data_IF_577462929206
#
_entry.id   IF_577462929206
#
_cell.length_a   1.000
_cell.length_b   1.000
_cell.length_c   1.000
_cell.angle_alpha   90.00
_cell.angle_beta   90.00
_cell.angle_gamma   90.00
#
_symmetry.space_group_name_H-M   'P 1'
#
loop_
_entity.id
_entity.type
_entity.pdbx_description
1 polymer ?
#
# COMPACT_ATOMS: atom_id res chain seq x y z
N UNK A 1 -18.90 17.52 2.16
CA UNK A 1 -19.42 16.35 2.17
C UNK A 1 -19.02 16.07 -0.06
N UNK A 2 -19.07 17.05 -0.83
CA UNK A 2 -18.80 17.36 -2.26
C UNK A 2 -17.20 17.34 -1.72
N UNK A 3 -16.69 17.60 -1.51
CA UNK A 3 -15.11 18.13 -1.45
C UNK A 3 -14.11 16.65 -1.17
N UNK A 4 -14.95 15.82 -0.12
CA UNK A 4 -14.37 14.51 0.36
C UNK A 4 -14.87 13.09 -1.67
N UNK A 5 -15.76 13.62 -1.82
CA UNK A 5 -16.05 12.89 -3.03
C UNK A 5 -14.86 13.03 -4.09
N UNK A 6 -14.83 14.22 -4.37
CA UNK A 6 -13.61 14.72 -5.28
C UNK A 6 -12.43 13.76 -5.04
N UNK A 7 -12.06 14.18 -3.92
CA UNK A 7 -10.45 13.68 -3.42
C UNK A 7 -10.39 12.16 -3.67
N UNK A 8 -11.97 11.09 -2.97
CA UNK A 8 -12.00 10.11 -3.50
C UNK A 8 -11.72 9.92 -5.04
N UNK A 9 -12.61 10.29 -5.84
CA UNK A 9 -12.19 10.13 -7.13
C UNK A 9 -10.82 10.54 -8.29
N UNK A 10 -10.43 11.10 -7.67
CA UNK A 10 -8.97 11.86 -8.25
C UNK A 10 -7.91 10.41 -7.72
N UNK A 11 -8.35 9.56 -6.72
CA UNK A 11 -7.25 8.36 -6.06
C UNK A 11 -7.57 7.73 -6.91
N UNK A 12 -9.07 7.04 -7.18
CA UNK A 12 -9.39 5.80 -7.76
C UNK A 12 -10.15 5.87 -9.22
N UNK A 13 -10.07 6.81 -9.95
CA UNK A 13 -10.37 6.97 -11.69
C UNK A 13 -9.08 6.63 -11.88
N UNK A 14 -7.90 7.04 -11.73
CA UNK A 14 -6.37 7.18 -12.49
C UNK A 14 -6.28 5.94 -12.14
N UNK A 15 -6.44 4.85 -10.82
CA UNK A 15 -5.76 3.55 -10.44
C UNK A 15 -6.89 2.53 -11.35
N UNK A 16 -8.16 3.00 -11.76
CA UNK A 16 -9.57 2.69 -12.48
C UNK A 16 -8.48 2.42 -13.97
N UNK A 17 -7.95 3.49 -14.21
CA UNK A 17 -8.25 3.76 -16.17
C UNK A 17 -6.94 2.91 -15.93
N UNK A 18 -5.90 2.99 -15.62
CA UNK A 18 -4.42 1.85 -15.52
C UNK A 18 -5.04 0.60 -15.09
N UNK A 19 -5.62 0.29 -14.72
CA UNK A 19 -6.32 -1.30 -14.24
C UNK A 19 -6.97 -1.63 -15.41
N UNK A 20 -7.72 -0.89 -16.25
CA UNK A 20 -8.78 -0.96 -17.48
C UNK A 20 -7.58 -1.47 -19.03
N UNK A 21 -6.41 -0.47 -18.95
CA UNK A 21 -5.46 -0.22 -20.06
C UNK A 21 -4.68 -1.78 -19.77
N UNK A 22 -4.06 -2.06 -18.84
CA UNK A 22 -2.97 -3.26 -18.15
C UNK A 22 -4.23 -4.88 -18.89
N UNK A 23 -5.64 -4.96 -18.21
CA UNK A 23 -6.49 -6.01 -18.78
C UNK A 23 -6.78 -5.75 -20.37
N UNK A 24 -7.05 -4.79 -20.87
CA UNK A 24 -7.33 -4.82 -22.29
C UNK A 24 -5.75 -4.81 -23.02
N UNK A 25 -4.66 -4.26 -22.99
CA UNK A 25 -3.54 -4.10 -23.06
C UNK A 25 -3.02 -5.84 -23.11
N UNK A 26 -3.18 -6.75 -22.35
CA UNK A 26 -2.68 -8.08 -21.73
C UNK A 26 -4.13 -9.13 -22.32
N UNK A 27 -4.67 -8.74 -23.20
CA UNK A 27 -6.15 -10.19 -23.24
C UNK A 27 -6.49 -10.66 -21.96
N UNK A 28 -6.16 -10.39 -20.79
CA UNK A 28 -6.29 -11.20 -19.60
C UNK A 28 -7.90 -11.69 -19.55
N UNK A 29 -7.85 -12.54 -19.57
CA UNK A 29 -9.39 -13.15 -19.20
C UNK A 29 -9.74 -13.06 -17.71
N UNK A 30 -10.77 -12.30 -17.17
CA UNK A 30 -10.68 -12.03 -16.16
C UNK A 30 -11.47 -13.85 -14.94
N UNK A 31 -10.18 -14.18 -15.10
CA UNK A 31 -10.39 -15.34 -14.55
C UNK A 31 -10.40 -15.03 -12.47
N UNK A 32 -10.98 -15.81 -11.56
CA UNK A 32 -11.19 -16.03 -10.23
C UNK A 32 -10.08 -15.54 -9.26
N UNK A 33 -8.87 -15.73 -9.80
CA UNK A 33 -7.49 -15.36 -8.95
C UNK A 33 -7.40 -13.89 -9.24
N UNK A 34 -7.68 -12.95 -10.53
CA UNK A 34 -7.63 -11.40 -10.68
C UNK A 34 -8.78 -11.21 -10.48
N UNK A 35 -9.93 -11.68 -10.16
CA UNK A 35 -11.24 -11.11 -9.31
C UNK A 35 -11.00 -11.04 -7.60
N UNK A 36 -9.87 -12.09 -7.17
CA UNK A 36 -9.32 -11.49 -5.90
C UNK A 36 -8.62 -10.57 -5.79
N UNK A 37 -7.48 -10.36 -6.52
CA UNK A 37 -6.47 -9.42 -6.75
C UNK A 37 -7.26 -8.41 -6.58
N UNK A 38 -7.96 -7.72 -8.06
CA UNK A 38 -8.32 -6.22 -7.69
C UNK A 38 -9.42 -6.25 -6.51
N UNK A 39 -10.08 -7.04 -5.80
CA UNK A 39 -10.45 -6.98 -4.20
C UNK A 39 -9.71 -6.47 -3.34
N UNK A 40 -8.46 -6.88 -3.30
CA UNK A 40 -7.50 -6.75 -2.24
C UNK A 40 -7.02 -5.58 -3.06
N UNK A 41 -6.95 -5.24 -4.36
CA UNK A 41 -6.26 -3.77 -4.88
C UNK A 41 -7.55 -2.10 -4.28
N UNK A 42 -8.50 -2.80 -4.50
CA UNK A 42 -9.30 -1.60 -4.01
C UNK A 42 -9.89 -1.65 -2.55
N UNK A 43 -9.62 -2.43 -1.49
CA UNK A 43 -9.22 -2.56 -0.18
C UNK A 43 -7.73 -1.50 -0.12
N UNK A 44 -6.68 -2.02 -0.42
CA UNK A 44 -5.43 -1.19 -0.67
C UNK A 44 -5.79 0.51 -0.87
N UNK A 45 -6.44 0.73 -2.24
CA UNK A 45 -6.85 2.39 -2.88
C UNK A 45 -7.68 2.67 -1.79
N UNK A 46 -8.78 2.05 -0.86
CA UNK A 46 -9.44 2.85 0.18
C UNK A 46 -8.72 2.92 1.30
N UNK A 47 -7.63 2.48 1.58
CA UNK A 47 -6.92 2.47 2.33
C UNK A 47 -6.30 3.73 2.40
N UNK A 48 -5.12 3.95 1.54
CA UNK A 48 -4.64 4.97 0.59
C UNK A 48 -5.11 5.97 0.74
N UNK A 49 -6.57 6.29 0.03
CA UNK A 49 -7.35 7.12 0.21
C UNK A 49 -7.82 7.76 1.95
N UNK A 50 -8.03 7.14 2.23
CA UNK A 50 -7.68 7.21 4.12
C UNK A 50 -7.27 7.83 4.63
N UNK A 51 -5.88 6.94 4.52
CA UNK A 51 -4.48 8.10 4.89
C UNK A 51 -4.01 9.50 4.70
N UNK A 52 -4.05 9.60 3.28
CA UNK A 52 -4.09 10.90 2.61
C UNK A 52 -5.27 11.85 2.97
N UNK A 53 -6.39 11.49 3.58
CA UNK A 53 -7.45 12.39 3.82
C UNK A 53 -6.75 12.57 5.01
N UNK A 54 -6.86 11.52 5.91
CA UNK A 54 -6.38 11.86 7.49
C UNK A 54 -5.07 12.60 7.62
N UNK A 55 -3.75 12.41 6.65
CA UNK A 55 -2.78 13.58 6.59
C UNK A 55 -2.87 14.76 6.12
N UNK A 56 -4.01 15.04 5.86
CA UNK A 56 -4.56 16.45 5.31
C UNK A 56 -4.15 16.96 4.23
N UNK A 57 -3.62 16.29 3.62
CA UNK A 57 -3.46 16.42 1.79
C UNK A 57 -4.67 16.91 1.16
N UNK A 58 -4.76 18.23 0.94
CA UNK A 58 -6.08 18.90 0.44
C UNK A 58 -5.65 18.87 -1.01
N UNK A 59 -6.60 19.02 -1.79
CA UNK A 59 -6.84 19.20 -3.26
C UNK A 59 -5.61 19.88 -4.01
N UNK A 60 -5.67 19.52 -5.44
CA UNK A 60 -4.33 20.72 -5.72
C UNK A 60 -4.90 22.57 -5.85
N UNK A 61 -6.18 22.42 -5.60
CA UNK A 61 -7.03 23.98 -5.30
C UNK A 61 -6.71 24.49 -4.20
N UNK A 62 -6.38 23.78 -3.08
CA UNK A 62 -5.54 24.71 -2.01
C UNK A 62 -4.05 25.38 -1.75
N UNK A 63 -3.53 24.89 -3.05
CA UNK A 63 -2.34 25.04 -3.37
C UNK A 63 -2.46 26.94 -4.06
N UNK A 64 -1.71 27.66 -2.99
CA UNK A 64 -1.83 29.32 -3.54
C UNK A 64 -3.31 30.01 -2.81
N UNK A 65 -3.80 29.14 -1.80
CA UNK A 65 -5.23 29.87 -0.94
C UNK A 65 -4.14 31.12 0.16
N UNK A 66 -3.20 30.22 0.21
CA UNK A 66 -2.37 31.11 1.09
C UNK A 66 -0.74 32.05 1.14
N UNK A 67 -0.49 33.07 1.58
CA UNK A 67 0.48 33.81 1.03
C UNK A 67 1.92 33.06 1.45
N UNK A 68 2.48 32.30 1.00
CA UNK A 68 3.66 32.03 0.72
C UNK A 68 3.75 30.83 0.32
N UNK A 69 4.51 30.24 -0.81
CA UNK A 69 4.63 28.81 -1.36
C UNK A 69 5.23 27.86 -0.15
N UNK A 70 6.13 28.30 0.82
CA UNK A 70 7.15 27.75 1.13
C UNK A 70 6.85 27.97 2.54
N UNK A 71 6.97 27.36 3.29
CA UNK A 71 7.43 27.28 4.79
C UNK A 71 8.60 26.71 5.59
N UNK A 72 9.51 26.81 5.02
CA UNK A 72 11.25 26.59 5.11
C UNK A 72 10.90 26.68 6.56
N UNK A 73 10.18 27.57 7.34
CA UNK A 73 10.70 28.10 8.60
C UNK A 73 10.08 26.90 9.84
N UNK A 74 9.03 26.21 9.09
CA UNK A 74 8.34 25.00 9.83
C UNK A 74 8.87 24.08 9.82
N UNK A 75 9.71 23.82 8.98
CA UNK A 75 10.55 22.47 9.05
C UNK A 75 11.28 21.99 10.16
N UNK A 76 10.60 20.89 11.32
CA UNK A 76 11.11 20.72 12.56
C UNK A 76 11.91 18.82 12.12
N UNK A 77 13.20 19.45 12.48
CA UNK A 77 14.44 18.44 11.82
C UNK A 77 15.10 17.67 13.02
N UNK A 78 14.43 17.84 14.82
CA UNK A 78 14.83 17.77 15.31
C UNK A 78 14.32 16.55 16.20
N UNK A 79 14.40 15.29 16.30
CA UNK A 79 13.53 14.18 16.73
C UNK A 79 12.95 14.19 18.25
N UNK A 80 11.82 14.09 18.20
CA UNK A 80 11.09 13.97 19.52
C UNK A 80 11.08 15.76 20.10
N UNK A 81 11.52 16.47 19.76
CA UNK A 81 11.29 18.10 20.08
C UNK A 81 9.77 18.31 20.41
N UNK A 82 9.13 18.08 19.69
CA UNK A 82 7.54 18.94 19.48
C UNK A 82 5.89 18.15 19.55
N UNK A 83 6.30 16.58 19.49
CA UNK A 83 5.38 15.96 19.08
C UNK A 83 4.64 15.02 20.90
N UNK A 84 3.27 14.96 20.67
CA UNK A 84 2.71 14.25 21.83
C UNK A 84 3.02 12.75 21.64
N UNK A 85 3.44 11.69 22.55
CA UNK A 85 3.05 10.49 22.14
C UNK A 85 2.00 9.67 21.99
N UNK A 86 0.97 10.52 21.70
CA UNK A 86 -0.34 10.00 21.35
C UNK A 86 -0.22 10.08 19.25
N UNK A 87 0.48 11.51 19.03
CA UNK A 87 0.72 11.52 17.86
C UNK A 87 1.22 10.32 17.01
N UNK A 88 2.53 10.03 17.81
CA UNK A 88 3.19 8.80 17.46
C UNK A 88 2.50 7.60 17.23
N UNK A 89 1.61 7.40 18.59
CA UNK A 89 0.95 6.17 18.08
C UNK A 89 0.23 6.20 16.68
N UNK A 90 -0.35 7.02 16.68
CA UNK A 90 -1.93 7.29 15.58
C UNK A 90 -1.22 7.29 14.31
N UNK A 91 0.62 7.81 14.23
CA UNK A 91 1.48 8.10 12.62
C UNK A 91 1.07 6.35 12.40
N UNK A 92 2.60 5.37 13.95
CA UNK A 92 2.57 4.36 13.61
C UNK A 92 1.00 3.46 13.09
N UNK A 93 -0.02 3.48 13.71
CA UNK A 93 -1.09 2.90 14.04
C UNK A 93 -1.74 2.84 11.96
N UNK A 94 -1.60 4.52 11.68
CA UNK A 94 -2.06 4.70 10.11
C UNK A 94 -1.37 4.30 8.95
N UNK A 95 0.26 3.79 9.62
CA UNK A 95 1.01 3.32 8.34
C UNK A 95 1.07 1.58 8.47
N UNK A 96 0.98 0.71 9.74
CA UNK A 96 0.40 -0.77 9.87
C UNK A 96 -0.13 -1.15 8.89
N UNK A 97 -1.25 -0.56 8.38
CA UNK A 97 -2.45 -1.50 6.70
C UNK A 97 -1.33 -1.41 5.54
N UNK A 98 -0.36 -0.26 5.37
CA UNK A 98 0.54 -0.65 4.39
C UNK A 98 1.36 -1.47 4.39
N UNK A 99 2.10 -1.66 5.78
CA UNK A 99 2.99 -2.79 6.00
C UNK A 99 2.62 -4.05 6.01
N UNK A 100 1.11 -4.33 6.04
CA UNK A 100 0.65 -5.58 6.33
C UNK A 100 -0.07 -5.96 4.42
N UNK A 101 -0.79 -4.69 3.68
CA UNK A 101 -0.94 -5.40 2.59
C UNK A 101 -0.09 -5.06 1.68
N UNK A 102 0.86 -4.09 1.67
CA UNK A 102 2.03 -4.30 0.62
C UNK A 102 2.26 -5.96 0.21
N UNK A 103 2.70 -7.38 0.92
CA UNK A 103 3.43 -8.14 1.01
C UNK A 103 2.06 -8.94 0.99
N UNK A 104 0.63 -8.78 1.51
CA UNK A 104 -0.49 -9.63 0.44
C UNK A 104 -0.83 -9.68 -0.62
N UNK A 105 -0.87 -8.61 -0.79
CA UNK A 105 -1.31 -8.15 -2.86
C UNK A 105 -0.15 -8.71 -3.58
N UNK A 106 1.08 -8.29 -3.37
CA UNK A 106 2.11 -8.28 -4.06
C UNK A 106 3.49 -8.62 -3.81
N UNK A 107 3.67 -10.07 -3.95
CA UNK A 107 4.67 -10.82 -3.81
C UNK A 107 6.20 -10.52 -3.81
N UNK A 108 6.29 -9.34 -4.72
CA UNK A 108 7.60 -8.50 -4.84
C UNK A 108 7.83 -7.41 -3.23
N UNK A 109 6.94 -7.19 -2.31
CA UNK A 109 7.01 -6.92 -1.24
C UNK A 109 7.46 -8.07 -0.06
N UNK A 110 7.26 -8.81 -0.19
CA UNK A 110 6.97 -10.15 0.81
C UNK A 110 9.10 -10.17 1.37
N UNK A 111 9.71 -8.84 1.35
CA UNK A 111 11.33 -8.52 2.13
C UNK A 111 10.77 -7.54 2.55
N UNK A 112 11.15 -7.52 4.27
CA UNK A 112 11.12 -6.03 4.75
C UNK A 112 11.47 -4.94 4.20
N UNK A 113 13.09 -4.94 3.55
CA UNK A 113 13.64 -3.93 2.80
C UNK A 113 12.99 -2.89 1.54
N UNK A 114 12.06 -3.79 1.26
CA UNK A 114 10.51 -2.85 0.73
C UNK A 114 9.97 -2.77 0.97
N UNK A 115 9.39 -3.21 1.45
CA UNK A 115 8.59 -2.99 2.47
C UNK A 115 8.42 -1.27 3.44
N UNK A 116 10.05 -1.58 4.33
CA UNK A 116 10.12 0.12 4.65
C UNK A 116 10.43 0.92 3.75
N UNK A 117 11.24 0.42 2.65
CA UNK A 117 11.38 1.57 1.33
C UNK A 117 10.24 2.07 1.03
N UNK A 118 9.06 1.45 0.76
CA UNK A 118 8.16 2.18 0.28
C UNK A 118 7.27 2.19 0.88
N UNK A 119 7.30 2.41 2.88
CA UNK A 119 6.41 2.89 3.78
C UNK A 119 7.60 4.49 4.22
N UNK A 120 9.46 4.66 3.74
CA UNK A 120 9.59 5.53 4.16
C UNK A 120 8.96 6.61 2.81
N UNK A 121 9.02 6.04 1.56
CA UNK A 121 8.92 6.87 0.46
C UNK A 121 7.58 7.39 0.46
N UNK A 122 6.61 6.60 0.59
CA UNK A 122 5.42 7.31 0.67
C UNK A 122 5.08 8.18 2.52
N UNK A 123 6.05 7.88 2.92
CA UNK A 123 5.83 9.18 4.24
C UNK A 123 6.54 10.59 3.67
N UNK A 124 7.43 10.20 3.31
CA UNK A 124 7.98 11.40 2.84
C UNK A 124 7.55 12.17 1.59
N UNK A 125 6.57 11.40 0.98
CA UNK A 125 5.75 11.85 -0.24
C UNK A 125 4.63 12.86 0.16
N UNK A 126 4.07 12.45 1.57
CA UNK A 126 2.92 12.89 2.56
C UNK A 126 3.78 14.40 2.90
N UNK A 127 4.70 13.46 3.41
CA UNK A 127 5.60 15.02 4.26
C UNK A 127 5.71 16.35 3.13
N UNK A 128 6.11 15.80 2.00
CA UNK A 128 6.53 17.24 0.40
C UNK A 128 5.39 17.63 0.92
N UNK A 129 3.97 17.07 -0.16
CA UNK A 129 2.81 17.44 0.14
C UNK A 129 2.01 18.17 1.45
N UNK A 130 2.58 18.07 2.59
CA UNK A 130 2.04 19.09 3.57
C UNK A 130 2.84 20.19 3.59
N UNK A 131 4.16 20.69 3.01
CA UNK A 131 5.00 21.62 2.20
C UNK A 131 4.13 22.69 1.96
N UNK A 132 3.35 22.26 1.12
CA UNK A 132 2.29 23.23 -0.12
C UNK A 132 0.77 23.31 0.37
N UNK A 133 0.46 22.71 1.76
CA UNK A 133 -0.70 22.90 2.20
C UNK A 133 -0.60 23.47 3.74
N UNK A 134 0.88 24.12 4.37
CA UNK A 134 0.59 24.60 5.54
C UNK A 134 0.55 23.99 6.99
N UNK A 135 1.24 22.65 6.75
CA UNK A 135 1.41 21.84 8.22
C UNK A 135 2.91 21.54 7.57
N UNK A 136 3.09 21.78 9.57
CA UNK A 136 4.88 21.70 9.76
C UNK A 136 5.13 20.21 9.42
N UNK A 137 6.51 20.10 8.91
CA UNK A 137 6.83 18.70 8.21
C UNK A 137 7.33 18.50 9.30
N UNK A 138 7.42 17.32 9.78
CA UNK A 138 8.33 17.05 10.67
C UNK A 138 8.87 15.55 11.07
N UNK A 139 10.23 15.78 10.87
CA UNK A 139 11.07 14.18 10.72
C UNK A 139 10.63 12.67 11.78
N UNK A 140 9.74 13.33 12.83
CA UNK A 140 9.32 12.21 13.44
C UNK A 140 8.22 11.56 13.07
N UNK A 141 7.39 12.18 11.74
CA UNK A 141 6.30 11.44 11.23
C UNK A 141 6.60 10.96 10.17
N UNK A 142 7.65 10.95 9.53
CA UNK A 142 8.69 10.02 8.72
C UNK A 142 8.81 8.91 9.69
N UNK A 143 9.31 9.03 10.78
CA UNK A 143 10.24 7.69 11.31
C UNK A 143 8.93 6.73 11.64
N UNK A 144 7.99 7.43 12.52
CA UNK A 144 6.71 6.88 12.64
C UNK A 144 5.84 6.04 12.02
N UNK A 145 5.66 6.80 11.02
CA UNK A 145 4.94 5.93 9.92
C UNK A 145 6.03 4.84 9.00
N UNK A 146 7.43 5.01 8.82
CA UNK A 146 8.04 4.15 8.58
C UNK A 146 7.91 2.68 9.65
N UNK A 147 8.38 3.27 10.75
CA UNK A 147 7.91 1.98 11.93
C UNK A 147 6.74 1.47 11.73
N UNK A 148 5.72 2.28 11.62
CA UNK A 148 4.27 1.35 11.25
C UNK A 148 3.98 0.56 10.56
N UNK A 149 4.54 0.69 8.55
CA UNK A 149 4.93 0.05 7.90
C UNK A 149 5.70 -1.43 8.42
N UNK A 150 6.62 -0.91 9.22
CA UNK A 150 7.51 -2.25 10.02
C UNK A 150 6.64 -2.98 10.65
N UNK A 151 6.18 -2.77 11.24
CA UNK A 151 5.18 -3.36 12.24
C UNK A 151 4.12 -4.21 11.24
N UNK A 152 3.52 -3.40 10.77
CA UNK A 152 2.37 -4.59 9.79
C UNK A 152 3.02 -4.99 9.04
N UNK A 153 4.51 -5.19 8.42
CA UNK A 153 4.77 -6.40 8.20
C UNK A 153 5.24 -7.17 9.23
N UNK A 154 5.34 -7.17 9.83
CA UNK A 154 5.49 -8.02 11.06
C UNK A 154 4.28 -8.50 11.30
N UNK A 155 3.19 -8.41 11.23
CA UNK A 155 1.72 -8.68 11.48
C UNK A 155 1.37 -10.08 10.27
N UNK A 156 1.91 -9.24 9.39
CA UNK A 156 1.45 -10.55 7.82
C UNK A 156 2.52 -11.68 7.95
N UNK A 157 3.94 -11.60 8.52
CA UNK A 157 4.64 -12.25 8.66
C UNK A 157 4.05 -13.24 9.70
N UNK A 158 3.57 -12.98 10.89
CA UNK A 158 2.97 -13.81 11.72
C UNK A 158 1.12 -14.30 11.43
N UNK A 159 0.62 -13.86 10.96
CA UNK A 159 -0.05 -14.24 10.12
C UNK A 159 -0.14 -15.30 8.86
N UNK A 160 0.77 -14.73 7.94
CA UNK A 160 1.55 -16.30 7.01
C UNK A 160 1.53 -16.67 7.58
N UNK A 161 2.44 -17.28 8.77
CA UNK A 161 3.00 -18.24 9.21
C UNK A 161 1.95 -19.44 10.20
N UNK A 162 1.16 -18.36 10.99
CA UNK A 162 -0.04 -19.31 11.45
C UNK A 162 -1.03 -19.89 10.20
N UNK A 163 -1.39 -18.90 9.32
CA UNK A 163 -1.97 -19.60 7.94
C UNK A 163 -1.43 -20.91 7.50
N UNK A 164 0.08 -20.97 7.06
CA UNK A 164 0.84 -21.98 6.79
C UNK A 164 0.91 -23.50 7.83
N UNK A 165 0.90 -22.95 8.62
CA UNK A 165 0.41 -23.77 10.07
C UNK A 165 -0.63 -24.43 9.80
N UNK A 166 -1.80 -23.65 9.93
CA UNK A 166 -3.18 -24.17 9.97
C UNK A 166 -3.13 -25.06 8.44
N UNK A 167 -2.79 -24.36 7.32
CA UNK A 167 -3.23 -25.28 6.22
C UNK A 167 -2.42 -26.50 6.30
N UNK A 168 -1.20 -26.72 6.72
CA UNK A 168 -0.03 -28.27 7.27
C UNK A 168 -0.62 -28.96 7.61
N UNK A 169 -1.35 -28.88 8.78
CA UNK A 169 -1.90 -29.85 9.85
C UNK A 169 -3.36 -30.63 9.24
N UNK A 170 -4.40 -29.57 7.74
CA UNK A 170 -5.41 -29.95 7.62
C UNK A 170 -5.15 -30.80 5.91
N UNK A 171 -3.51 -30.80 5.71
CA UNK A 171 -3.32 -30.95 4.47
C UNK A 171 -3.04 -32.31 4.46
N UNK A 172 -2.28 -33.19 5.93
CA UNK A 172 -1.81 -34.43 6.20
C UNK A 172 -2.42 -35.51 5.93
N UNK A 173 -3.27 -35.38 5.75
CA UNK A 173 -4.06 -36.98 5.47
C UNK A 173 -4.33 -36.84 3.57
N UNK A 174 -4.68 -35.92 3.51
CA UNK A 174 -4.75 -35.77 1.48
C UNK A 174 -3.97 -36.25 0.88
N UNK A 175 -2.76 -35.88 1.08
CA UNK A 175 -1.42 -35.71 0.10
C UNK A 175 -1.00 -37.02 -0.43
N UNK A 176 -1.43 -38.07 0.41
CA UNK A 176 -0.87 -39.38 -0.26
C UNK A 176 -1.85 -39.99 -1.82
N UNK A 177 -3.30 -39.04 -1.36
CA UNK A 177 -4.17 -39.54 -2.74
C UNK A 177 -4.02 -38.87 -4.38
N UNK A 178 -3.11 -37.69 -3.95
CA UNK A 178 -3.40 -36.55 -4.92
C UNK A 178 -2.14 -36.51 -5.97
N UNK A 179 -0.49 -37.01 -5.59
CA UNK A 179 0.55 -36.72 -6.27
C UNK A 179 0.74 -36.91 -7.26
N UNK A 180 0.20 -38.02 -8.37
CA UNK A 180 0.27 -38.20 -9.58
C UNK A 180 -0.82 -37.44 -10.38
N UNK A 181 -1.75 -36.44 -10.10
CA UNK A 181 -2.49 -35.52 -11.28
C UNK A 181 -2.21 -34.28 -11.07
N UNK A 182 -1.30 -33.92 -9.98
CA UNK A 182 -1.12 -32.78 -9.57
C UNK A 182 0.42 -32.32 -10.78
N UNK A 183 1.42 -33.11 -10.87
CA UNK A 183 2.58 -32.69 -11.23
C UNK A 183 1.83 -31.93 -12.79
N UNK A 184 1.28 -32.36 -13.68
CA UNK A 184 0.46 -31.77 -14.43
C UNK A 184 0.11 -30.63 -14.15
N UNK A 185 -0.64 -30.19 -13.61
CA UNK A 185 -1.61 -29.34 -12.72
C UNK A 185 -0.82 -28.20 -12.25
N UNK A 186 0.72 -28.73 -11.59
CA UNK A 186 1.54 -27.06 -10.90
C UNK A 186 1.93 -26.63 -11.67
N UNK A 187 2.57 -27.59 -13.10
CA UNK A 187 3.44 -26.47 -14.16
C UNK A 187 2.48 -25.56 -14.96
N UNK A 188 1.11 -26.00 -15.35
CA UNK A 188 0.58 -24.99 -16.04
C UNK A 188 0.06 -23.64 -14.62
N UNK A 189 -0.28 -23.91 -13.58
CA UNK A 189 -0.31 -22.95 -12.13
C UNK A 189 0.71 -22.21 -11.98
N UNK A 190 2.10 -22.32 -12.38
CA UNK A 190 3.42 -21.77 -11.83
C UNK A 190 3.57 -20.77 -13.06
N UNK A 191 3.33 -21.22 -14.40
CA UNK A 191 3.92 -20.50 -15.39
C UNK A 191 2.05 -19.08 -15.69
N UNK A 192 1.40 -19.66 -15.13
CA UNK A 192 0.66 -18.42 -15.15
C UNK A 192 0.73 -17.19 -13.79
N UNK A 193 1.14 -18.31 -12.62
CA UNK A 193 1.13 -17.51 -11.89
C UNK A 193 2.90 -16.59 -11.93
N UNK A 194 3.54 -17.35 -12.84
CA UNK A 194 4.71 -15.96 -13.24
C UNK A 194 4.18 -15.34 -14.27
N UNK A 195 3.39 -15.06 -14.99
CA UNK A 195 3.06 -14.07 -15.85
C UNK A 195 1.76 -13.29 -14.86
N UNK A 196 1.41 -13.85 -14.23
CA UNK A 196 0.16 -12.82 -13.52
C UNK A 196 1.75 -12.05 -12.50
N UNK A 197 2.33 -12.47 -11.71
CA UNK A 197 3.69 -11.93 -11.10
C UNK A 197 4.05 -11.09 -11.53
N UNK A 198 4.88 -10.90 -13.21
CA UNK A 198 5.45 -10.02 -13.73
C UNK A 198 4.36 -8.80 -14.08
N UNK A 199 2.94 -9.26 -14.37
CA UNK A 199 1.99 -7.98 -15.34
C UNK A 199 1.98 -6.87 -13.29
N UNK A 200 1.94 -7.41 -12.72
CA UNK A 200 1.97 -6.59 -11.59
C UNK A 200 3.19 -6.20 -10.68
N UNK A 201 3.99 -6.52 -10.92
CA UNK A 201 5.46 -6.19 -10.31
C UNK A 201 5.71 -4.50 -10.00
N UNK A 202 5.39 -3.85 -10.75
CA UNK A 202 5.42 -2.11 -10.46
C UNK A 202 4.14 -2.00 -9.89
N UNK A 203 3.21 -2.66 -9.96
CA UNK A 203 1.57 -1.78 -9.66
C UNK A 203 1.12 -1.03 -8.83
N UNK A 204 2.25 -1.84 -7.14
CA UNK A 204 2.02 -0.66 -5.82
C UNK A 204 2.29 0.45 -6.47
N UNK A 205 3.37 0.62 -6.79
CA UNK A 205 4.42 2.01 -6.88
C UNK A 205 3.21 2.61 -7.53
N UNK A 206 2.93 2.42 -8.73
CA UNK A 206 2.08 2.91 -9.68
C UNK A 206 0.65 3.55 -8.80
N UNK A 207 0.28 2.64 -8.23
CA UNK A 207 -1.11 3.41 -7.17
C UNK A 207 -0.47 4.34 -6.44
N UNK A 208 0.76 3.95 -5.68
CA UNK A 208 1.02 5.13 -4.55
C UNK A 208 1.19 6.33 -5.20
N UNK A 209 2.21 6.39 -6.35
CA UNK A 209 2.38 7.51 -7.35
C UNK A 209 1.22 8.64 -7.34
N UNK A 210 0.25 7.43 -8.42
CA UNK A 210 -1.16 7.93 -8.73
C UNK A 210 -1.73 8.91 -7.74
N UNK A 211 -1.64 8.25 -6.27
CA UNK A 211 -2.65 8.74 -5.56
C UNK A 211 -1.93 9.91 -4.71
N UNK A 212 -0.97 10.54 -5.43
CA UNK A 212 0.06 11.50 -4.57
C UNK A 212 -0.27 12.79 -5.23
N UNK A 213 -0.26 12.58 -6.52
CA UNK A 213 -0.39 13.69 -7.88
C UNK A 213 -1.64 13.90 -8.08
#
# INVERSE_FOLDING_TARGET
>A
MIWTFYSFICVILPCLIYQIVVIKRKNLKVEKNVMIHLVWVYIFLLYIYLALSKAGIGSIWDIGRYSGLFRIDEINLIPFDSVGILTYILNIIMFMPLGFLLPLIWKNFRNIINVSLTGLGFSLAIELCQLFNLRATDIDDLMMNTLGAVLGYFIWVGVNNLFNLIKKKDIFPSIYKNIIQDEIAITIDDDISKKITSLYKNEAIIYLILAVL
#
